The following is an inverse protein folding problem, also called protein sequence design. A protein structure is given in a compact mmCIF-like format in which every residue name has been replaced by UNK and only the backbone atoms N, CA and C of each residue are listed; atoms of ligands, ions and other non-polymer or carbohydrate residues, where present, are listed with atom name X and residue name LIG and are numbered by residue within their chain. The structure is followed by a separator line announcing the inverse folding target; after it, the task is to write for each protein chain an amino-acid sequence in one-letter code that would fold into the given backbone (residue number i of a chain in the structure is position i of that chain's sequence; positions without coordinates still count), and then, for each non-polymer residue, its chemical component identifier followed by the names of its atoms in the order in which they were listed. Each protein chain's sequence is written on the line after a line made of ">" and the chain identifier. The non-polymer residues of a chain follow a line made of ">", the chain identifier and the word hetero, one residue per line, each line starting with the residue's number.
data_IF_272827879800
#
_entry.id   IF_272827879800
#
_cell.length_a   1.000
_cell.length_b   1.000
_cell.length_c   1.000
_cell.angle_alpha   90.00
_cell.angle_beta   90.00
_cell.angle_gamma   90.00
#
_symmetry.space_group_name_H-M   'P 1'
#
loop_
_entity.id
_entity.type
_entity.pdbx_description
1 polymer ?
#
# COMPACT_ATOMS: atom_id res chain seq x y z
N UNK A 1 28.35 -8.80 -18.64
CA UNK A 1 27.27 -9.52 -17.35
C UNK A 1 25.54 -9.47 -18.06
N UNK A 2 25.69 -10.30 -18.10
CA UNK A 2 23.83 -10.23 -18.52
C UNK A 2 23.03 -9.54 -17.54
N UNK A 3 22.35 -8.66 -17.02
CA UNK A 3 21.30 -8.26 -16.15
C UNK A 3 20.04 -8.96 -16.58
N UNK A 4 19.70 -9.65 -15.81
CA UNK A 4 18.28 -10.12 -15.74
C UNK A 4 17.33 -9.46 -14.97
N UNK A 5 16.54 -8.64 -15.50
CA UNK A 5 15.74 -7.80 -14.42
C UNK A 5 14.59 -8.87 -13.87
N UNK A 6 14.73 -8.87 -12.48
CA UNK A 6 13.92 -10.12 -11.81
C UNK A 6 13.07 -9.30 -10.18
N UNK A 7 12.71 -10.14 -9.71
CA UNK A 7 11.10 -9.14 -9.50
C UNK A 7 10.79 -10.07 -7.91
N UNK A 8 10.42 -9.17 -7.33
CA UNK A 8 10.00 -10.06 -5.89
C UNK A 8 8.32 -10.83 -5.57
N UNK A 9 8.25 -11.75 -5.31
CA UNK A 9 6.84 -11.59 -4.81
C UNK A 9 6.52 -12.11 -4.19
N UNK A 10 4.87 -11.51 -3.14
CA UNK A 10 4.82 -12.01 -2.05
C UNK A 10 3.80 -13.16 -2.02
N UNK A 11 3.94 -14.55 -1.66
CA UNK A 11 3.31 -15.17 -1.35
C UNK A 11 2.36 -15.75 -0.28
N UNK A 12 1.33 -15.72 -0.17
CA UNK A 12 0.20 -16.24 0.80
C UNK A 12 -0.80 -17.17 -0.31
N UNK A 13 -0.53 -18.47 0.26
CA UNK A 13 -1.76 -19.46 -0.14
C UNK A 13 -0.78 -20.83 -1.35
N UNK A 14 -1.64 -21.74 -1.03
CA UNK A 14 -1.22 -22.76 -1.57
C UNK A 14 -1.24 -23.33 -2.89
N UNK A 15 -0.06 -24.25 -3.42
CA UNK A 15 0.56 -24.29 -4.54
C UNK A 15 -0.63 -24.97 -5.95
N UNK A 16 -0.68 -24.31 -7.01
CA UNK A 16 -0.50 -24.92 -8.37
C UNK A 16 -0.38 -23.83 -9.38
N UNK A 17 0.25 -24.82 -10.69
CA UNK A 17 1.38 -24.12 -11.29
C UNK A 17 0.81 -23.21 -12.90
N UNK A 18 1.33 -21.98 -13.39
CA UNK A 18 1.64 -21.56 -14.39
C UNK A 18 2.40 -20.43 -14.65
N UNK A 19 2.88 -20.34 -16.05
CA UNK A 19 4.23 -19.05 -16.23
C UNK A 19 3.52 -17.63 -16.70
N UNK A 20 4.32 -16.56 -16.58
CA UNK A 20 4.83 -15.05 -17.54
C UNK A 20 5.19 -14.19 -16.25
N UNK A 21 5.29 -12.99 -17.14
CA UNK A 21 5.56 -11.78 -16.63
C UNK A 21 6.02 -11.49 -15.22
N UNK A 22 7.01 -11.78 -13.96
CA UNK A 22 6.36 -11.22 -12.63
C UNK A 22 6.69 -10.07 -12.67
N UNK A 23 5.17 -10.17 -11.95
CA UNK A 23 4.41 -8.85 -11.70
C UNK A 23 3.69 -10.05 -10.12
N UNK A 24 3.90 -9.24 -9.26
CA UNK A 24 4.15 -10.35 -7.50
C UNK A 24 4.00 -10.58 -6.92
N UNK A 25 2.58 -11.29 -7.48
CA UNK A 25 1.15 -11.76 -6.92
C UNK A 25 0.92 -12.95 -5.20
N UNK A 26 0.21 -12.10 -4.43
CA UNK A 26 -0.47 -13.06 -3.54
C UNK A 26 -1.87 -13.53 -4.11
N UNK A 27 -2.27 -14.51 -3.70
CA UNK A 27 -3.32 -15.27 -4.35
C UNK A 27 -4.00 -15.09 -3.38
N UNK A 28 -5.32 -14.48 -3.62
CA UNK A 28 -6.37 -14.66 -2.56
C UNK A 28 -7.16 -14.00 -3.19
N UNK A 29 -8.83 -15.20 -3.67
CA UNK A 29 -9.99 -14.78 -4.40
C UNK A 29 -10.54 -13.71 -3.76
N UNK A 30 -9.98 -12.13 -4.51
CA UNK A 30 -11.11 -11.11 -3.97
C UNK A 30 -11.30 -10.28 -5.08
N UNK A 31 -12.53 -10.11 -5.55
CA UNK A 31 -13.17 -9.44 -7.03
C UNK A 31 -13.52 -8.29 -6.59
N UNK A 32 -11.83 -7.34 -6.18
CA UNK A 32 -12.32 -5.76 -6.22
C UNK A 32 -12.30 -5.39 -6.93
N UNK A 33 -13.57 -4.43 -7.48
CA UNK A 33 -13.50 -3.83 -8.44
C UNK A 33 -13.34 -2.41 -7.99
N UNK A 34 -12.00 -1.80 -8.74
CA UNK A 34 -11.12 -0.45 -8.35
C UNK A 34 -12.11 0.54 -8.93
N UNK A 35 -12.85 1.10 -7.99
CA UNK A 35 -13.25 2.45 -7.99
C UNK A 35 -12.52 3.28 -7.59
N UNK A 36 -12.17 4.46 -8.35
CA UNK A 36 -10.95 5.58 -7.78
C UNK A 36 -11.77 6.27 -6.61
N UNK A 37 -11.08 6.15 -5.60
CA UNK A 37 -11.69 6.94 -4.67
C UNK A 37 -11.15 8.80 -5.15
N UNK A 38 -11.64 9.25 -5.85
CA UNK A 38 -11.25 10.76 -6.03
C UNK A 38 -12.68 11.39 -5.96
N UNK A 39 -13.84 10.67 -5.91
CA UNK A 39 -15.17 11.16 -5.95
C UNK A 39 -15.51 11.90 -3.71
N UNK A 40 -15.24 12.84 -3.77
CA UNK A 40 -15.76 13.38 -2.54
C UNK A 40 -17.12 12.67 -1.54
N UNK A 41 -16.91 12.79 -0.36
CA UNK A 41 -17.76 11.92 0.13
C UNK A 41 -19.62 12.39 -0.02
N UNK A 42 -20.54 11.82 -0.29
CA UNK A 42 -21.41 12.04 -0.57
C UNK A 42 -22.33 10.90 -1.16
N UNK A 43 -23.61 11.29 -1.28
CA UNK A 43 -24.81 10.72 -1.94
C UNK A 43 -25.54 10.98 -2.66
N UNK A 44 -26.88 10.33 -3.19
CA UNK A 44 -27.90 10.54 -4.13
C UNK A 44 -28.88 10.76 -2.98
N UNK A 45 -29.73 11.93 -3.01
CA UNK A 45 -30.98 11.47 -2.68
C UNK A 45 -32.46 11.86 -3.28
N UNK A 46 -33.40 10.92 -3.25
CA UNK A 46 -34.89 11.88 -4.11
C UNK A 46 -35.82 11.97 -3.25
N UNK A 47 -36.85 12.55 -4.34
CA UNK A 47 -37.97 13.35 -3.43
C UNK A 47 -39.28 12.14 -3.37
N UNK A 48 -39.03 11.10 -4.10
CA UNK A 48 -39.94 10.13 -3.82
C UNK A 48 -39.07 9.13 -3.59
N UNK A 49 -39.86 7.77 -2.94
CA UNK A 49 -39.41 6.54 -2.62
C UNK A 49 -38.64 5.98 -3.58
N UNK A 50 -38.08 4.76 -2.61
CA UNK A 50 -37.54 3.84 -3.77
C UNK A 50 -37.06 4.19 -4.79
N UNK A 51 -35.94 5.57 -4.47
CA UNK A 51 -35.19 6.45 -5.69
C UNK A 51 -35.53 6.71 -6.74
N UNK A 52 -37.15 7.23 -6.64
CA UNK A 52 -37.78 7.57 -7.70
C UNK A 52 -37.36 9.46 -8.10
N UNK A 53 -37.64 9.60 -9.04
CA UNK A 53 -36.56 10.92 -9.54
C UNK A 53 -37.62 11.81 -9.20
N UNK A 54 -37.66 13.26 -9.09
CA UNK A 54 -35.76 13.61 -9.45
C UNK A 54 -34.86 13.37 -8.25
N UNK A 55 -33.71 13.21 -8.82
CA UNK A 55 -32.74 13.30 -7.67
C UNK A 55 -31.69 14.10 -7.60
N UNK A 56 -31.29 14.52 -6.42
CA UNK A 56 -30.09 15.22 -6.30
C UNK A 56 -28.95 14.67 -6.39
N UNK A 57 -27.85 14.40 -6.29
CA UNK A 57 -26.02 14.22 -6.26
C UNK A 57 -26.12 15.30 -5.16
N UNK A 58 -25.20 14.57 -4.12
CA UNK A 58 -24.64 15.71 -3.17
C UNK A 58 -22.91 15.20 -2.80
N UNK A 59 -22.11 15.62 -3.20
CA UNK A 59 -20.79 15.63 -3.02
C UNK A 59 -20.48 17.16 -1.61
N UNK A 60 -19.73 16.38 -0.68
CA UNK A 60 -19.08 17.50 0.62
C UNK A 60 -18.20 17.64 0.60
N UNK A 61 -17.18 18.55 1.11
CA UNK A 61 -16.18 18.54 1.55
C UNK A 61 -16.37 17.68 2.87
N UNK A 62 -15.26 16.59 3.62
CA UNK A 62 -15.49 15.90 4.66
C UNK A 62 -15.48 16.14 5.53
N UNK A 63 -16.45 15.76 6.23
CA UNK A 63 -17.00 16.46 8.05
C UNK A 63 -17.69 18.08 7.61
N UNK A 64 -17.88 18.33 6.60
CA UNK A 64 -18.46 19.83 6.60
C UNK A 64 -19.93 19.81 6.83
N UNK A 65 -20.73 20.45 7.53
CA UNK A 65 -22.08 20.52 7.30
C UNK A 65 -23.03 21.74 6.24
N UNK A 66 -23.56 21.13 5.42
CA UNK A 66 -23.91 21.27 4.58
C UNK A 66 -25.38 21.48 4.98
N UNK A 67 -26.24 22.95 4.19
CA UNK A 67 -27.39 23.09 4.83
C UNK A 67 -27.83 23.03 3.09
N UNK A 68 -28.99 21.95 2.93
CA UNK A 68 -29.94 21.29 1.91
C UNK A 68 -30.67 23.16 1.40
N UNK A 69 -30.81 23.50 0.26
CA UNK A 69 -31.08 24.54 -0.88
C UNK A 69 -32.46 25.05 -0.10
N UNK A 70 -32.90 25.87 -0.04
CA UNK A 70 -34.11 26.66 0.16
C UNK A 70 -35.14 25.54 -0.62
N UNK A 71 -35.00 25.00 -1.71
CA UNK A 71 -35.66 24.45 -2.76
C UNK A 71 -35.95 23.39 -2.67
N UNK A 72 -34.77 22.78 -2.38
CA UNK A 72 -35.17 21.09 -1.35
C UNK A 72 -35.29 20.44 0.14
N UNK A 73 -35.52 21.20 0.74
CA UNK A 73 -35.35 21.71 2.20
C UNK A 73 -36.64 20.31 2.46
N UNK A 74 -36.70 19.62 3.37
CA UNK A 74 -37.65 18.80 3.32
C UNK A 74 -38.36 18.13 2.38
N UNK A 75 -37.90 17.84 1.46
CA UNK A 75 -38.33 16.89 0.29
C UNK A 75 -37.92 15.65 -0.10
N UNK A 76 -36.41 15.24 0.79
CA UNK A 76 -36.20 13.76 0.05
C UNK A 76 -37.23 12.91 0.91
N UNK A 77 -37.46 12.10 0.23
CA UNK A 77 -38.07 10.91 0.84
C UNK A 77 -37.06 9.01 0.25
N UNK A 78 -35.83 9.53 -0.07
CA UNK A 78 -34.82 8.46 -0.24
C UNK A 78 -33.61 8.94 -0.51
N UNK A 79 -32.72 7.87 -0.02
CA UNK A 79 -31.41 8.20 -0.54
C UNK A 79 -30.64 6.87 -0.66
N UNK A 80 -29.32 7.18 -1.29
CA UNK A 80 -28.00 6.16 -1.40
C UNK A 80 -27.03 6.65 -1.27
N UNK A 81 -25.67 6.16 -0.20
CA UNK A 81 -24.98 6.81 -0.01
C UNK A 81 -23.73 6.07 -1.48
N UNK A 82 -22.59 7.00 -1.33
CA UNK A 82 -21.69 6.47 -2.14
C UNK A 82 -20.65 4.82 -1.46
N UNK A 83 -19.97 4.86 -1.57
CA UNK A 83 -19.29 3.17 -1.61
C UNK A 83 -18.31 3.55 -0.21
N UNK A 84 -17.77 4.83 -0.31
CA UNK A 84 -16.73 5.27 0.53
C UNK A 84 -17.46 6.46 1.67
N UNK A 85 -18.61 6.72 1.51
CA UNK A 85 -19.50 8.03 2.37
C UNK A 85 -20.18 7.11 3.85
N UNK A 86 -19.81 8.12 4.52
CA UNK A 86 -20.98 7.81 5.86
C UNK A 86 -21.51 9.57 5.81
N UNK A 87 -22.59 9.03 6.21
CA UNK A 87 -23.54 10.72 5.96
C UNK A 87 -24.46 10.08 7.16
N UNK A 88 -24.58 11.57 8.12
CA UNK A 88 -25.48 11.95 9.23
C UNK A 88 -26.52 13.23 8.44
N UNK A 89 -27.89 12.20 8.52
CA UNK A 89 -28.76 13.67 7.73
C UNK A 89 -29.09 14.51 9.26
N UNK A 90 -29.58 15.92 8.77
CA UNK A 90 -30.20 16.26 10.21
C UNK A 90 -31.67 16.92 9.83
N UNK A 91 -32.77 16.86 10.92
CA UNK A 91 -33.80 17.54 10.74
C UNK A 91 -34.29 18.90 10.61
N UNK A 92 -33.03 19.58 11.35
CA UNK A 92 -33.19 21.14 11.06
C UNK A 92 -31.43 21.47 10.44
N UNK A 93 -31.33 22.93 10.09
CA UNK A 93 -30.04 23.32 9.55
C UNK A 93 -29.28 23.50 10.40
N UNK A 94 -27.86 23.81 10.49
CA UNK A 94 -26.47 23.80 10.66
C UNK A 94 -26.21 22.64 11.53
N UNK A 95 -26.55 21.45 11.05
CA UNK A 95 -26.16 19.75 11.40
C UNK A 95 -26.77 19.85 13.20
N UNK A 96 -28.33 20.54 13.46
CA UNK A 96 -28.39 20.46 15.04
C UNK A 96 -29.93 19.59 14.50
N UNK A 97 -30.30 19.38 15.85
CA UNK A 97 -31.32 18.39 16.17
C UNK A 97 -31.47 16.76 15.87
N UNK A 98 -32.78 15.91 15.42
CA UNK A 98 -32.39 14.80 15.91
C UNK A 98 -31.87 14.14 13.97
N UNK A 99 -31.40 12.88 13.70
CA UNK A 99 -30.19 12.57 12.73
C UNK A 99 -30.69 11.48 12.63
N UNK A 100 -30.56 10.96 11.09
CA UNK A 100 -30.13 9.73 10.39
C UNK A 100 -29.18 9.92 9.92
N UNK A 101 -28.59 8.65 10.54
CA UNK A 101 -27.06 7.87 10.03
C UNK A 101 -27.03 7.18 8.70
N UNK A 102 -26.31 7.17 7.87
CA UNK A 102 -26.39 6.33 6.73
C UNK A 102 -24.83 5.96 6.51
N UNK A 103 -24.97 4.60 6.34
CA UNK A 103 -23.33 4.09 6.48
C UNK A 103 -23.35 3.52 4.87
N UNK A 104 -22.17 3.47 4.42
CA UNK A 104 -20.92 3.27 3.03
C UNK A 104 -22.53 2.02 2.25
N UNK A 105 -22.35 2.24 0.97
CA UNK A 105 -23.33 1.58 0.09
C UNK A 105 -24.55 1.33 0.40
N UNK A 106 -25.43 2.12 1.53
CA UNK A 106 -26.38 1.45 2.08
C UNK A 106 -27.55 2.62 1.47
N UNK A 107 -28.83 1.95 1.05
CA UNK A 107 -29.65 2.82 0.34
C UNK A 107 -30.50 2.37 1.03
N UNK A 108 -31.51 3.63 1.50
CA UNK A 108 -33.18 3.98 2.16
C UNK A 108 -33.96 4.09 1.26
N UNK A 109 -34.69 3.26 0.55
CA UNK A 109 -35.64 3.49 0.09
C UNK A 109 -37.14 4.08 0.24
N UNK A 110 -37.44 4.18 1.63
CA UNK A 110 -38.50 5.01 2.31
C UNK A 110 -37.99 5.60 3.16
N UNK A 111 -37.90 7.32 3.52
CA UNK A 111 -37.49 7.71 4.83
C UNK A 111 -38.63 7.94 6.25
N UNK A 112 -39.69 7.52 5.56
CA UNK A 112 -41.15 7.25 6.51
C UNK A 112 -40.42 6.10 7.43
N UNK A 113 -39.85 5.01 6.95
CA UNK A 113 -39.89 3.43 7.82
C UNK A 113 -38.85 4.30 9.34
N UNK A 114 -38.38 5.51 8.58
CA UNK A 114 -37.42 6.25 9.75
C UNK A 114 -37.95 7.35 10.25
N UNK A 115 -39.12 7.69 10.66
CA UNK A 115 -39.64 8.56 10.71
C UNK A 115 -39.16 10.22 10.21
N UNK A 116 -38.13 10.33 9.57
CA UNK A 116 -37.63 11.02 8.90
C UNK A 116 -37.82 11.85 7.12
N UNK A 117 -39.17 10.94 6.73
CA UNK A 117 -39.77 11.31 5.28
C UNK A 117 -39.72 12.85 5.25
N UNK A 118 -39.52 13.74 4.47
CA UNK A 118 -39.41 15.10 4.01
C UNK A 118 -39.75 16.18 5.52
N UNK A 119 -37.88 15.72 5.88
CA UNK A 119 -37.09 16.43 6.89
C UNK A 119 -35.76 16.40 6.97
N UNK A 120 -35.33 16.19 6.18
CA UNK A 120 -34.02 16.57 5.96
C UNK A 120 -33.52 18.06 5.46
N UNK A 121 -32.87 18.81 6.40
CA UNK A 121 -32.69 20.28 6.47
C UNK A 121 -31.19 20.69 6.03
N UNK A 122 -30.49 19.59 6.66
CA UNK A 122 -29.01 19.80 6.67
C UNK A 122 -28.17 18.17 6.50
N UNK A 123 -27.08 18.25 5.92
CA UNK A 123 -26.57 16.92 6.02
C UNK A 123 -24.58 17.18 6.37
N UNK A 124 -24.01 16.15 6.92
CA UNK A 124 -22.74 15.96 6.95
C UNK A 124 -22.37 14.89 6.40
N UNK A 125 -21.31 14.46 5.79
CA UNK A 125 -20.53 13.38 5.25
C UNK A 125 -19.09 13.18 5.30
N UNK A 126 -18.73 12.15 5.85
CA UNK A 126 -17.38 11.77 6.07
C UNK A 126 -17.00 10.54 4.99
N UNK A 127 -16.15 10.47 5.23
CA UNK A 127 -14.86 9.05 4.33
C UNK A 127 -15.32 8.23 5.40
N UNK A 128 -15.29 6.76 4.69
CA UNK A 128 -15.26 6.11 5.42
C UNK A 128 -13.96 5.88 5.32
N UNK A 129 -13.16 5.91 6.59
CA UNK A 129 -12.11 5.76 6.72
C UNK A 129 -11.68 4.15 6.75
N UNK A 130 -11.39 3.31 5.93
CA UNK A 130 -11.55 1.70 5.73
C UNK A 130 -9.89 1.66 6.86
N UNK A 131 -10.12 1.30 7.61
CA UNK A 131 -9.17 0.39 8.44
C UNK A 131 -7.63 -0.14 7.79
N UNK A 132 -7.12 0.25 7.63
CA UNK A 132 -5.63 -0.61 7.34
C UNK A 132 -5.79 -2.03 7.52
N UNK A 133 -5.53 -2.38 6.01
CA UNK A 133 -5.50 -3.70 6.08
C UNK A 133 -3.94 -4.17 6.59
N UNK A 134 -3.86 -5.52 7.41
CA UNK A 134 -2.81 -6.08 7.68
C UNK A 134 -3.06 -7.23 7.14
N UNK A 135 -1.35 -7.32 6.43
CA UNK A 135 -0.87 -8.77 5.48
C UNK A 135 0.06 -9.25 6.52
N UNK A 136 0.29 -10.66 6.51
CA UNK A 136 1.25 -11.30 6.82
C UNK A 136 1.58 -11.95 5.54
N UNK A 137 3.01 -12.21 5.39
CA UNK A 137 3.07 -13.32 3.92
C UNK A 137 4.68 -13.13 4.16
N UNK A 138 4.96 -14.22 3.02
CA UNK A 138 6.46 -14.72 2.72
C UNK A 138 6.93 -14.35 1.64
N UNK A 139 7.75 -14.21 1.32
CA UNK A 139 8.31 -13.29 0.08
C UNK A 139 8.52 -14.77 -0.98
N UNK A 140 8.37 -14.51 -2.15
CA UNK A 140 8.81 -15.49 -3.27
C UNK A 140 9.59 -14.57 -4.16
N UNK A 141 10.41 -14.65 -4.67
CA UNK A 141 10.97 -14.14 -5.83
C UNK A 141 10.81 -14.66 -7.37
N UNK A 142 10.17 -14.19 -8.25
CA UNK A 142 10.08 -14.42 -9.63
C UNK A 142 10.35 -13.67 -10.81
N UNK A 143 10.93 -14.25 -11.64
CA UNK A 143 11.09 -13.39 -12.92
C UNK A 143 10.41 -12.30 -13.73
N UNK A 144 10.47 -11.46 -13.74
CA UNK A 144 9.78 -10.07 -14.25
C UNK A 144 9.42 -10.26 -16.40
N UNK A 145 9.63 -11.49 -16.64
CA UNK A 145 9.18 -11.43 -17.66
C UNK A 145 8.51 -12.95 -17.96
N UNK A 146 8.94 -14.03 -17.31
CA UNK A 146 8.86 -15.62 -17.54
C UNK A 146 8.06 -15.79 -16.45
N UNK A 147 8.24 -15.48 -15.23
CA UNK A 147 7.01 -15.83 -14.04
C UNK A 147 8.13 -17.45 -12.94
N UNK A 148 9.41 -17.69 -13.65
CA UNK A 148 9.98 -18.41 -13.24
C UNK A 148 10.65 -18.17 -11.57
N UNK A 149 10.33 -18.93 -10.63
CA UNK A 149 10.65 -18.94 -9.39
C UNK A 149 12.03 -19.14 -9.37
N UNK A 150 12.62 -18.27 -8.46
CA UNK A 150 14.09 -18.42 -7.56
C UNK A 150 13.75 -18.54 -6.45
N UNK A 151 12.63 -18.98 -6.00
CA UNK A 151 12.61 -19.89 -4.30
C UNK A 151 12.03 -18.27 -3.72
N UNK A 152 12.14 -18.20 -2.02
CA UNK A 152 11.33 -17.58 -1.08
C UNK A 152 12.80 -16.63 -0.40
N UNK A 153 12.61 -15.17 0.00
CA UNK A 153 13.65 -14.51 0.50
C UNK A 153 13.66 -15.49 1.79
N UNK A 154 15.07 -15.49 2.27
CA UNK A 154 15.41 -16.38 3.86
C UNK A 154 15.85 -15.26 4.61
N UNK A 155 15.62 -15.77 5.69
CA UNK A 155 16.60 -15.11 6.45
C UNK A 155 17.72 -14.41 6.29
N UNK A 156 18.48 -13.08 7.14
CA UNK A 156 19.67 -13.07 6.35
C UNK A 156 20.68 -14.29 7.23
N UNK A 157 21.16 -14.96 6.30
CA UNK A 157 22.06 -15.96 6.46
C UNK A 157 23.13 -15.76 5.93
N UNK A 158 23.77 -14.70 4.86
CA UNK A 158 24.80 -14.49 5.07
C UNK A 158 25.66 -13.99 5.97
N UNK A 159 27.19 -14.17 6.03
CA UNK A 159 27.96 -13.79 6.95
C UNK A 159 27.58 -11.78 6.94
N UNK A 160 27.58 -11.47 5.91
CA UNK A 160 27.40 -10.37 5.59
C UNK A 160 26.13 -10.09 6.10
N UNK A 161 25.07 -10.42 6.34
CA UNK A 161 24.13 -9.88 7.06
C UNK A 161 22.77 -9.09 6.01
N UNK A 162 23.09 -9.56 4.58
CA UNK A 162 22.24 -9.58 3.57
C UNK A 162 21.00 -10.58 3.67
N UNK A 163 19.97 -10.38 2.98
CA UNK A 163 18.92 -11.16 2.63
C UNK A 163 18.75 -11.65 1.21
N UNK A 164 18.40 -13.07 1.32
CA UNK A 164 18.29 -13.58 -0.71
C UNK A 164 17.30 -14.15 -0.70
N UNK A 165 16.78 -14.94 -1.94
CA UNK A 165 16.42 -16.00 -2.07
C UNK A 165 16.70 -17.36 -1.87
N UNK A 166 17.09 -18.01 -0.84
CA UNK A 166 17.34 -19.03 -0.59
C UNK A 166 16.91 -20.41 -0.48
N UNK A 167 15.31 -20.68 -0.11
CA UNK A 167 14.51 -21.51 0.47
C UNK A 167 13.92 -21.26 -0.89
N UNK A 168 13.71 -22.91 -1.16
CA UNK A 168 12.97 -23.23 -2.30
C UNK A 168 11.29 -23.75 -1.98
N UNK A 169 11.19 -23.59 -0.45
CA UNK A 169 9.91 -23.96 -0.28
C UNK A 169 9.49 -22.90 0.85
N UNK A 170 8.21 -22.04 1.43
CA UNK A 170 7.67 -21.52 2.36
C UNK A 170 7.62 -21.17 3.96
N UNK A 171 8.80 -22.86 4.04
CA UNK A 171 9.06 -23.42 5.39
C UNK A 171 10.44 -22.98 5.63
N UNK A 172 10.79 -22.53 6.67
CA UNK A 172 11.96 -20.96 6.68
C UNK A 172 12.54 -20.18 6.01
N UNK A 173 11.23 -19.66 5.10
CA UNK A 173 11.21 -18.37 4.26
C UNK A 173 10.95 -17.41 5.34
N UNK A 174 11.60 -16.53 4.89
CA UNK A 174 11.45 -14.81 5.67
C UNK A 174 9.68 -14.35 5.66
N UNK A 175 9.43 -14.39 6.81
CA UNK A 175 8.03 -14.02 7.26
C UNK A 175 7.98 -12.88 7.63
N UNK A 176 6.97 -11.71 6.97
CA UNK A 176 7.11 -10.15 6.82
C UNK A 176 5.99 -9.93 7.55
N UNK A 177 5.14 -8.72 8.19
CA UNK A 177 4.33 -8.23 8.48
C UNK A 177 4.01 -6.44 7.66
N UNK A 178 2.77 -6.58 7.78
CA UNK A 178 2.56 -4.77 7.21
C UNK A 178 1.28 -4.43 7.05
N UNK A 179 0.53 -3.13 7.09
CA UNK A 179 -0.73 -2.33 7.41
C UNK A 179 -0.45 -1.78 5.88
N UNK A 180 -1.52 -1.65 5.24
CA UNK A 180 -1.57 -0.86 3.98
C UNK A 180 -3.20 0.04 3.72
N UNK A 181 -3.02 1.09 3.48
CA UNK A 181 -4.36 1.79 2.94
C UNK A 181 -4.56 1.57 1.39
N UNK A 182 -5.80 1.53 1.21
CA UNK A 182 -6.24 1.05 -0.09
C UNK A 182 -5.97 2.58 -0.91
N UNK A 183 -6.11 3.30 0.10
CA UNK A 183 -5.66 4.35 -0.90
C UNK A 183 -4.36 5.10 -1.17
N UNK A 184 -3.70 4.47 -0.27
CA UNK A 184 -2.17 4.72 -0.10
C UNK A 184 -1.03 3.43 0.19
N UNK A 185 -0.81 2.66 -0.75
CA UNK A 185 -0.18 1.77 -0.45
C UNK A 185 1.00 1.40 -0.52
N UNK A 186 1.97 2.52 -0.24
CA UNK A 186 2.88 3.02 -0.92
C UNK A 186 3.98 3.44 0.58
N UNK A 187 5.14 3.30 0.10
CA UNK A 187 6.33 3.62 1.43
C UNK A 187 6.14 2.67 2.81
N UNK A 188 5.84 1.31 2.07
CA UNK A 188 5.53 0.43 3.48
C UNK A 188 7.04 0.36 4.07
N UNK A 189 6.54 -0.36 5.62
CA UNK A 189 7.73 -1.21 5.88
C UNK A 189 7.25 -2.46 6.62
N UNK A 190 8.13 -3.37 5.85
CA UNK A 190 8.29 -4.51 5.68
C UNK A 190 8.60 -4.90 7.23
N UNK A 191 7.93 -5.14 8.05
CA UNK A 191 8.15 -5.72 9.59
C UNK A 191 8.79 -7.52 9.51
N UNK A 192 9.90 -7.65 9.45
CA UNK A 192 10.55 -9.32 9.74
C UNK A 192 9.72 -9.79 10.75
N UNK A 193 8.97 -11.01 10.85
CA UNK A 193 8.54 -11.92 12.41
C UNK A 193 9.34 -12.88 12.30
N UNK A 194 10.37 -13.25 11.41
CA UNK A 194 10.98 -14.58 11.63
C UNK A 194 12.61 -14.21 11.06
N UNK A 195 13.64 -14.72 12.07
CA UNK A 195 14.82 -15.11 11.50
C UNK A 195 15.82 -14.18 12.96
N UNK A 196 17.04 -13.86 13.03
CA UNK A 196 17.91 -13.27 13.80
C UNK A 196 17.89 -12.21 14.08
N UNK A 197 17.24 -11.69 13.28
CA UNK A 197 17.16 -10.05 13.45
C UNK A 197 15.63 -9.15 13.51
N UNK A 198 14.85 -10.28 13.76
CA UNK A 198 13.48 -10.17 13.94
C UNK A 198 13.24 -10.22 15.65
N UNK A 199 14.54 -10.43 16.49
CA UNK A 199 14.27 -10.32 17.81
C UNK A 199 14.86 -8.75 18.78
N UNK A 200 15.33 -8.01 17.72
CA UNK A 200 15.03 -6.97 18.38
C UNK A 200 15.49 -5.69 17.32
N UNK A 201 17.13 -5.92 16.90
CA UNK A 201 18.05 -4.89 16.46
C UNK A 201 17.61 -4.49 15.09
N UNK A 202 17.15 -5.19 14.00
CA UNK A 202 17.09 -4.64 13.01
C UNK A 202 15.77 -5.19 12.17
N UNK A 203 14.26 -4.95 12.76
CA UNK A 203 13.03 -5.60 12.70
C UNK A 203 12.44 -5.57 11.28
N UNK A 204 12.86 -4.36 10.28
CA UNK A 204 12.67 -3.89 9.19
C UNK A 204 13.18 -4.95 7.62
N UNK A 205 12.53 -4.65 6.73
CA UNK A 205 13.09 -5.47 5.58
C UNK A 205 13.41 -4.31 4.80
N UNK A 206 14.74 -3.93 4.65
CA UNK A 206 14.98 -2.31 4.08
C UNK A 206 15.79 -2.95 3.35
N UNK A 207 16.64 -1.70 2.36
CA UNK A 207 18.14 -1.95 1.66
C UNK A 207 18.92 -0.71 2.30
N UNK A 208 20.53 -0.88 1.59
CA UNK A 208 21.36 -0.11 2.01
C UNK A 208 22.38 -0.38 0.98
N UNK A 209 23.34 1.05 0.94
CA UNK A 209 24.04 0.73 -0.05
C UNK A 209 25.02 -0.24 0.64
N UNK A 210 26.25 -0.18 -0.84
CA UNK A 210 27.26 -0.98 -0.60
C UNK A 210 28.46 0.19 -0.35
N UNK A 211 29.82 0.27 -0.25
CA UNK A 211 30.74 1.27 0.58
C UNK A 211 30.72 1.62 -0.86
N UNK A 212 30.18 2.83 -1.28
CA UNK A 212 30.77 4.50 -2.16
C UNK A 212 30.51 5.33 -1.44
N UNK A 213 30.89 6.59 -1.86
CA UNK A 213 31.13 8.04 -1.57
C UNK A 213 29.69 8.70 -1.93
N UNK A 214 29.25 8.28 -2.96
CA UNK A 214 27.90 8.77 -3.18
C UNK A 214 26.67 7.66 -2.91
N UNK A 215 26.03 7.89 -2.38
CA UNK A 215 24.74 6.98 -2.06
C UNK A 215 23.52 7.49 -2.96
N UNK A 216 23.64 8.01 -4.03
CA UNK A 216 22.40 8.59 -5.34
C UNK A 216 21.87 6.88 -6.38
N UNK A 217 21.05 6.80 -6.06
CA UNK A 217 20.43 5.86 -7.23
C UNK A 217 19.72 6.70 -8.63
N UNK A 218 20.03 6.67 -10.12
CA UNK A 218 19.66 7.35 -10.84
C UNK A 218 20.47 7.37 -12.13
N UNK A 219 20.27 8.31 -13.27
CA UNK A 219 21.14 8.34 -14.42
C UNK A 219 22.60 8.87 -13.90
N UNK A 220 23.50 8.04 -14.66
CA UNK A 220 25.09 8.59 -13.65
C UNK A 220 25.58 7.78 -12.90
N UNK A 221 24.78 7.22 -12.01
CA UNK A 221 24.46 6.56 -11.09
C UNK A 221 24.78 4.68 -11.52
N UNK A 222 25.88 3.85 -10.69
CA UNK A 222 25.82 3.12 -11.19
C UNK A 222 25.80 1.87 -9.32
N UNK A 223 25.35 2.56 -8.71
CA UNK A 223 25.10 1.97 -7.29
C UNK A 223 23.79 1.44 -7.18
N UNK A 224 24.06 0.49 -6.51
CA UNK A 224 22.85 -0.56 -6.04
C UNK A 224 22.57 -0.77 -4.61
N UNK A 225 21.45 -0.83 -4.24
CA UNK A 225 21.02 -1.12 -2.69
C UNK A 225 20.53 -2.49 -2.33
N UNK A 226 21.51 -2.99 -1.51
CA UNK A 226 21.58 -4.86 -1.34
C UNK A 226 20.31 -4.69 -0.27
N UNK A 227 19.18 -5.86 -0.28
CA UNK A 227 17.96 -6.30 0.72
C UNK A 227 18.85 -6.69 2.03
N UNK A 228 18.73 -5.73 3.83
CA UNK A 228 19.65 -5.81 4.54
C UNK A 228 18.27 -5.49 5.73
N UNK A 229 18.74 -5.93 7.01
CA UNK A 229 17.75 -5.96 8.11
C UNK A 229 18.07 -4.35 8.48
N UNK A 230 16.75 -3.62 8.75
CA UNK A 230 17.01 -1.94 9.03
C UNK A 230 15.76 -1.84 10.14
N UNK A 231 16.43 -0.75 11.16
CA UNK A 231 15.51 0.22 12.23
C UNK A 231 14.83 0.76 11.14
N UNK A 232 13.60 1.44 11.28
CA UNK A 232 12.54 2.14 10.86
C UNK A 232 13.15 3.45 10.14
N UNK A 233 12.61 3.69 9.13
CA UNK A 233 12.87 5.12 8.22
C UNK A 233 11.63 5.56 8.47
N UNK A 234 11.64 6.94 8.26
CA UNK A 234 9.85 8.06 8.11
C UNK A 234 9.56 7.03 6.64
N UNK A 235 8.18 6.97 6.96
CA UNK A 235 7.68 6.58 5.09
C UNK A 235 8.05 8.06 4.42
N UNK A 236 8.06 8.09 3.03
CA UNK A 236 8.84 8.91 2.24
C UNK A 236 9.61 10.50 2.07
N UNK A 237 10.22 9.55 3.55
CA UNK A 237 12.16 10.27 3.78
C UNK A 237 13.01 9.82 2.84
N UNK A 238 13.88 10.46 2.43
CA UNK A 238 15.05 9.83 1.87
C UNK A 238 15.56 9.05 2.95
N UNK A 239 16.82 8.09 2.41
CA UNK A 239 17.75 7.75 3.19
C UNK A 239 18.15 8.23 4.32
N UNK A 240 18.56 6.90 5.33
CA UNK A 240 19.15 8.01 6.51
C UNK A 240 20.45 7.18 7.08
N UNK A 241 21.64 7.89 7.14
CA UNK A 241 23.00 7.59 7.44
C UNK A 241 22.72 6.74 8.73
N UNK A 242 22.81 5.51 9.32
CA UNK A 242 22.44 5.00 10.24
C UNK A 242 23.23 3.54 10.06
N UNK A 243 23.74 3.73 11.62
CA UNK A 243 24.17 2.08 11.94
C UNK A 243 22.57 0.85 12.51
N UNK A 244 21.92 1.64 12.13
CA UNK A 244 20.56 0.69 12.50
C UNK A 244 20.18 -0.12 11.31
N UNK A 245 21.86 -0.77 10.97
CA UNK A 245 21.01 -1.89 9.65
C UNK A 245 22.37 -3.49 9.78
N UNK A 246 21.43 -4.26 9.40
CA UNK A 246 22.23 -5.39 9.77
C UNK A 246 23.82 -5.50 8.96
N UNK A 247 24.25 -5.06 8.14
CA UNK A 247 25.62 -4.79 7.27
C UNK A 247 26.51 -3.70 7.94
N UNK A 248 26.27 -2.58 8.36
CA UNK A 248 26.22 -1.39 9.42
C UNK A 248 26.90 -2.44 10.92
N UNK A 249 26.53 -3.11 11.17
CA UNK A 249 26.14 -3.97 12.48
C UNK A 249 28.15 -4.83 12.07
N UNK A 250 27.99 -5.64 11.57
CA UNK A 250 28.66 -6.36 11.08
C UNK A 250 30.18 -5.94 10.29
N UNK A 251 30.12 -4.57 9.84
CA UNK A 251 31.01 -4.17 8.88
C UNK A 251 31.88 -3.42 10.21
N UNK A 252 31.14 -2.50 10.95
CA UNK A 252 31.20 -1.97 11.80
C UNK A 252 31.88 0.04 11.84
N UNK A 253 31.17 0.15 10.67
CA UNK A 253 31.04 1.29 10.39
C UNK A 253 29.45 2.03 9.77
N UNK A 254 28.55 3.14 9.73
CA UNK A 254 27.47 3.40 9.44
C UNK A 254 27.30 3.16 8.02
N UNK A 255 25.95 2.39 7.61
CA UNK A 255 25.80 2.88 6.22
C UNK A 255 24.75 3.15 6.17
N UNK A 256 24.18 3.89 5.09
CA UNK A 256 22.84 4.80 4.38
C UNK A 256 22.00 3.14 4.54
N UNK A 257 20.46 3.99 4.86
CA UNK A 257 19.35 2.60 4.89
C UNK A 257 18.32 3.20 4.56
N UNK A 258 17.37 2.73 3.96
CA UNK A 258 15.87 3.26 4.05
C UNK A 258 14.82 1.96 4.23
N UNK A 259 14.15 1.93 4.89
CA UNK A 259 13.37 0.59 5.43
C UNK A 259 11.99 0.72 5.14
N UNK A 260 11.06 1.65 4.58
CA UNK A 260 10.01 2.17 3.99
C UNK A 260 9.83 2.47 2.37
N UNK A 261 10.73 1.58 1.98
CA UNK A 261 11.20 1.73 0.35
C UNK A 261 10.33 0.93 -0.27
N UNK A 262 9.26 -0.01 0.00
CA UNK A 262 8.13 -0.87 -0.39
C UNK A 262 7.03 -0.23 -0.68
N UNK A 263 6.21 -0.74 -2.15
CA UNK A 263 5.01 -0.22 -2.75
C UNK A 263 4.56 -1.78 -2.90
N UNK A 264 2.89 -1.76 -2.34
CA UNK A 264 2.48 -3.17 -2.35
C UNK A 264 0.55 -2.49 -3.32
N UNK A 265 0.74 -3.30 -4.39
CA UNK A 265 -0.59 -3.39 -5.21
C UNK A 265 -1.87 -4.28 -4.41
N UNK A 266 -2.87 -4.10 -3.88
CA UNK A 266 -3.40 -5.24 -3.55
C UNK A 266 -4.53 -5.67 -4.51
N UNK A 267 -4.53 -5.56 -5.88
CA UNK A 267 -5.56 -6.14 -7.02
C UNK A 267 -4.59 -7.38 -7.38
N UNK A 268 -3.36 -7.08 -7.38
CA UNK A 268 -2.22 -8.03 -8.23
C UNK A 268 -1.45 -8.53 -7.18
N UNK A 269 -1.36 -8.05 -5.97
CA UNK A 269 -1.09 -8.74 -4.81
C UNK A 269 0.54 -7.93 -4.51
N UNK A 270 1.12 -7.32 -5.19
CA UNK A 270 2.41 -7.08 -5.64
C UNK A 270 3.35 -6.16 -4.69
N UNK A 271 4.67 -6.19 -4.48
CA UNK A 271 5.23 -5.89 -3.48
C UNK A 271 6.58 -5.23 -4.58
N UNK A 272 6.54 -3.41 -5.07
CA UNK A 272 7.60 -3.14 -5.80
C UNK A 272 8.54 -2.66 -4.83
N UNK A 273 10.25 -1.90 -5.26
CA UNK A 273 10.49 -1.05 -4.19
C UNK A 273 10.47 0.56 -5.02
N UNK A 274 10.83 1.28 -3.96
CA UNK A 274 11.20 2.78 -4.73
C UNK A 274 12.40 3.32 -3.61
N UNK A 275 13.16 4.17 -4.29
CA UNK A 275 13.80 5.15 -3.55
C UNK A 275 14.17 6.46 -3.42
N UNK A 276 14.09 6.65 -2.38
CA UNK A 276 14.50 8.59 -1.96
C UNK A 276 15.69 8.80 -1.95
N UNK A 277 16.25 9.35 -2.50
CA UNK A 277 18.09 9.80 -3.07
C UNK A 277 17.88 11.04 -1.67
N UNK A 278 19.10 11.31 -1.16
CA UNK A 278 19.42 12.44 -0.14
C UNK A 278 18.67 13.73 -0.48
N UNK A 279 18.57 13.69 -1.72
CA UNK A 279 18.25 15.18 -2.32
C UNK A 279 16.75 15.40 -2.92
N UNK A 280 15.85 13.90 -2.44
CA UNK A 280 14.63 13.58 -2.56
C UNK A 280 14.29 13.27 -4.24
N UNK A 281 15.53 13.43 -5.00
CA UNK A 281 15.58 12.67 -6.01
C UNK A 281 14.86 11.19 -5.66
N UNK A 282 13.54 10.70 -6.75
CA UNK A 282 13.01 9.54 -6.92
C UNK A 282 13.31 8.72 -8.21
N UNK A 283 14.48 8.15 -8.27
CA UNK A 283 14.25 7.30 -9.19
C UNK A 283 13.44 5.85 -9.32
N UNK A 284 13.32 5.83 -11.19
CA UNK A 284 12.43 4.28 -11.19
C UNK A 284 13.74 3.20 -10.80
N UNK A 285 12.83 2.50 -9.80
CA UNK A 285 13.84 1.58 -9.26
C UNK A 285 12.81 0.13 -9.78
N UNK A 286 13.95 -0.93 -10.23
CA UNK A 286 13.76 -2.46 -10.01
C UNK A 286 14.25 -3.03 -9.16
N UNK A 287 14.04 -4.44 -8.74
CA UNK A 287 14.69 -4.92 -8.14
C UNK A 287 15.78 -5.95 -9.17
N UNK A 288 16.77 -6.62 -8.64
CA UNK A 288 17.57 -7.61 -9.28
C UNK A 288 18.03 -8.79 -8.70
N UNK A 289 18.07 -9.73 -8.92
CA UNK A 289 19.00 -11.23 -8.46
C UNK A 289 20.12 -11.14 -9.26
N UNK A 290 21.23 -11.34 -8.27
CA UNK A 290 22.46 -11.25 -8.23
C UNK A 290 22.55 -12.80 -8.27
N UNK A 291 23.07 -13.68 -9.19
CA UNK A 291 22.87 -15.39 -9.14
C UNK A 291 24.29 -15.68 -8.32
N UNK A 292 25.33 -14.58 -8.09
CA UNK A 292 26.51 -15.42 -7.59
C UNK A 292 27.26 -13.98 -6.52
N UNK A 293 27.47 -14.08 -5.56
CA UNK A 293 26.32 -14.72 -4.85
C UNK A 293 24.64 -14.70 -4.87
N UNK A 294 24.07 -15.55 -4.14
CA UNK A 294 22.45 -15.05 -4.21
C UNK A 294 22.15 -14.63 -3.32
N UNK A 295 22.19 -12.65 -4.05
CA UNK A 295 21.74 -11.82 -2.83
C UNK A 295 20.34 -10.98 -4.13
N UNK A 296 19.82 -9.78 -3.37
CA UNK A 296 18.59 -9.10 -3.87
C UNK A 296 19.24 -7.89 -3.62
N UNK A 297 18.99 -6.73 -4.77
CA UNK A 297 19.58 -5.79 -4.81
C UNK A 297 18.29 -4.81 -5.43
N UNK A 298 18.19 -3.62 -4.95
CA UNK A 298 17.32 -2.65 -5.81
C UNK A 298 18.14 -1.60 -6.35
N UNK A 299 18.09 -1.32 -7.93
CA UNK A 299 18.52 -0.55 -8.95
C UNK A 299 17.63 0.36 -9.26
N UNK A 300 18.41 1.67 -9.97
CA UNK A 300 17.88 1.99 -11.02
C UNK A 300 17.39 1.62 -12.51
N UNK A 301 16.37 2.46 -13.19
CA UNK A 301 16.05 1.37 -14.02
C UNK A 301 16.45 2.09 -15.28
N UNK A 302 17.15 3.28 -15.11
CA UNK A 302 18.23 3.75 -16.37
C UNK A 302 19.96 3.73 -16.16
N UNK A 303 19.96 2.74 -15.46
CA UNK A 303 21.26 2.28 -15.28
C UNK A 303 22.36 1.69 -16.31
N UNK A 304 21.59 1.16 -17.24
CA UNK A 304 22.79 0.28 -18.03
C UNK A 304 21.67 -0.04 -19.56
N UNK A 305 20.80 0.85 -20.33
CA UNK A 305 20.57 0.33 -21.54
C UNK A 305 21.37 1.22 -23.40
N UNK A 306 22.38 1.56 -22.69
CA UNK A 306 23.46 2.12 -23.64
C UNK A 306 25.01 1.44 -23.94
N UNK A 307 25.12 0.08 -23.07
CA UNK A 307 26.57 -0.37 -23.91
C UNK A 307 26.52 -1.87 -23.48
#
# INVERSE_FOLDING_TARGET
>A
MRSLALVLAALCAPATHGFAIATLGLDSHSTHLSESVTAEPGFTWCYEQNMGPPCVNAGTPPDQCINVGLADNDKASSARTNANSYCTFYKHGNCVGETLEIGPLQTINKFSDYKFDNLMSAYRCKWVVKPPTDVTCNILVTDAVTGTSYGYISHPSSPYGFYGPRQSAQTGALTVSFSYSESAPRQLNLRALNGPTAASTYPFLGATFDYLPEYSMGPGHSELAELVGTGETPAGGPQVDSSANSVSARAGYPLPMESALWRFDPSTQFLTAQWINRDGGQPQTTIVLCVSPFYLIVAATNARNGE
#
